data_IF_868445455878
#
_entry.id   IF_868445455878
#
_cell.length_a   1.000
_cell.length_b   1.000
_cell.length_c   1.000
_cell.angle_alpha   90.00
_cell.angle_beta   90.00
_cell.angle_gamma   90.00
#
_symmetry.space_group_name_H-M   'P 1'
#
loop_
_entity.id
_entity.type
_entity.pdbx_description
1 polymer ?
#
# COMPACT_ATOMS: atom_id res chain seq x y z
N UNK A 1 -9.06 2.00 -22.24
CA UNK A 1 -10.12 1.95 -20.74
C UNK A 1 -9.34 2.94 -19.83
N UNK A 2 -9.66 4.01 -19.57
CA UNK A 2 -9.35 5.09 -18.69
C UNK A 2 -8.99 4.76 -17.57
N UNK A 3 -7.53 4.90 -17.11
CA UNK A 3 -7.64 4.17 -15.69
C UNK A 3 -8.07 4.97 -14.74
N UNK A 4 -9.31 4.38 -13.96
CA UNK A 4 -9.70 5.06 -12.64
C UNK A 4 -8.69 5.42 -11.92
N UNK A 5 -9.10 6.68 -11.32
CA UNK A 5 -8.29 7.60 -10.63
C UNK A 5 -8.26 7.28 -9.56
N UNK A 6 -7.39 6.27 -8.65
CA UNK A 6 -7.54 6.01 -7.35
C UNK A 6 -7.62 7.23 -6.11
N UNK A 7 -8.52 7.57 -5.21
CA UNK A 7 -8.57 8.13 -4.08
C UNK A 7 -8.13 7.30 -3.26
N UNK A 8 -6.72 7.88 -2.63
CA UNK A 8 -5.79 7.25 -1.45
C UNK A 8 -5.91 7.87 -0.50
N UNK A 9 -6.40 7.09 0.33
CA UNK A 9 -6.29 7.63 2.14
C UNK A 9 -5.32 6.84 2.90
N UNK A 10 -5.27 7.91 3.74
CA UNK A 10 -3.67 7.18 4.22
C UNK A 10 -4.08 6.94 5.73
N UNK A 11 -3.97 5.32 5.83
CA UNK A 11 -3.88 5.15 7.16
C UNK A 11 -2.71 4.98 8.21
N UNK A 12 -1.45 5.47 8.18
CA UNK A 12 -0.12 5.80 8.50
C UNK A 12 0.46 6.53 7.63
N UNK A 13 0.74 7.86 8.12
CA UNK A 13 1.96 8.37 7.69
C UNK A 13 2.92 8.82 8.45
N UNK A 14 4.16 8.74 8.01
CA UNK A 14 5.37 8.83 8.46
C UNK A 14 5.58 7.98 9.34
N UNK A 15 5.35 6.53 9.42
CA UNK A 15 5.66 5.63 10.39
C UNK A 15 7.35 4.68 10.37
N UNK A 16 7.51 4.29 11.36
CA UNK A 16 8.56 3.65 11.49
C UNK A 16 8.50 2.53 11.09
N UNK A 17 9.10 2.14 10.17
CA UNK A 17 8.64 0.48 9.45
C UNK A 17 8.64 -0.64 10.53
N UNK A 18 8.91 -0.73 11.71
CA UNK A 18 7.95 -1.66 13.13
C UNK A 18 6.84 -1.36 13.10
N UNK A 19 6.57 0.03 13.62
CA UNK A 19 4.85 0.03 13.43
C UNK A 19 4.43 -0.37 12.96
N UNK A 20 4.57 -0.19 11.31
CA UNK A 20 3.84 0.01 10.54
C UNK A 20 3.41 -2.07 10.25
N UNK A 21 4.29 -2.69 10.47
CA UNK A 21 4.12 -4.47 10.34
C UNK A 21 2.99 -4.51 11.34
N UNK A 22 2.29 -3.83 12.17
CA UNK A 22 1.13 -4.49 12.67
C UNK A 22 0.02 -4.00 12.50
N UNK A 23 0.03 -2.84 11.55
CA UNK A 23 -0.69 -2.05 10.71
C UNK A 23 -0.80 -2.73 9.73
N UNK A 24 0.23 -3.78 8.94
CA UNK A 24 -0.03 -4.00 7.99
C UNK A 24 -0.75 -5.92 7.89
N UNK A 25 -0.64 -6.16 9.39
CA UNK A 25 -1.20 -7.42 10.06
C UNK A 25 -2.51 -7.10 10.03
N UNK A 26 -2.95 -5.72 10.83
CA UNK A 26 -4.52 -5.59 10.87
C UNK A 26 -5.40 -5.14 9.45
N UNK A 27 -4.96 -5.05 8.62
CA UNK A 27 -5.26 -4.92 6.65
C UNK A 27 -6.06 -6.39 6.49
N UNK A 28 -7.18 -6.13 5.55
CA UNK A 28 -7.42 -7.75 5.42
C UNK A 28 -6.24 -8.47 4.20
N UNK A 29 -6.80 -9.84 4.17
CA UNK A 29 -5.39 -10.46 3.91
C UNK A 29 -5.47 -10.33 1.97
N UNK A 30 -4.40 -10.15 1.80
CA UNK A 30 -4.02 -9.39 0.81
C UNK A 30 -2.77 -10.35 0.06
N UNK A 31 -2.21 -9.67 -1.70
CA UNK A 31 -1.02 -10.13 -2.18
C UNK A 31 -0.41 -8.71 -2.69
N UNK A 32 0.93 -8.54 -2.77
CA UNK A 32 1.75 -7.74 -3.31
C UNK A 32 1.56 -7.86 -4.62
N UNK A 33 0.41 -7.21 -5.72
CA UNK A 33 0.80 -7.35 -7.19
C UNK A 33 1.46 -6.63 -8.14
N UNK A 34 2.15 -5.19 -7.44
CA UNK A 34 3.46 -4.39 -8.21
C UNK A 34 4.05 -4.17 -6.68
N UNK A 35 5.70 -4.17 -6.90
CA UNK A 35 6.46 -3.16 -6.47
C UNK A 35 7.31 -2.64 -7.40
N UNK A 36 7.66 -1.34 -7.13
CA UNK A 36 8.95 -0.84 -7.84
C UNK A 36 9.78 0.62 -6.72
N UNK A 37 10.45 0.38 -7.59
CA UNK A 37 11.52 1.92 -6.70
C UNK A 37 11.22 3.59 -7.77
N UNK A 38 11.49 4.18 -6.71
CA UNK A 38 11.21 5.81 -7.55
C UNK A 38 11.90 6.96 -6.42
N UNK A 39 12.58 7.37 -6.48
CA UNK A 39 12.73 9.10 -5.90
C UNK A 39 12.49 8.92 -4.78
N UNK A 40 12.61 9.03 -3.67
CA UNK A 40 12.38 9.03 -2.62
C UNK A 40 11.62 10.60 -1.76
N UNK A 41 10.25 10.54 -1.88
CA UNK A 41 9.43 11.56 -1.76
C UNK A 41 8.24 11.41 0.01
N UNK A 42 9.33 10.82 1.42
CA UNK A 42 8.44 10.25 2.36
C UNK A 42 9.56 11.32 3.24
N UNK A 43 10.77 10.85 3.19
CA UNK A 43 11.73 11.80 4.41
C UNK A 43 12.05 12.98 3.95
N UNK A 44 12.76 13.67 4.84
CA UNK A 44 13.62 15.12 4.43
C UNK A 44 15.33 14.74 4.23
N UNK A 45 15.86 13.63 4.07
CA UNK A 45 16.66 13.11 4.09
C UNK A 45 17.36 13.88 2.64
N UNK A 46 18.33 14.75 2.63
CA UNK A 46 18.56 15.28 1.16
C UNK A 46 19.56 14.65 0.54
N UNK A 47 20.10 13.49 0.75
CA UNK A 47 20.87 12.53 0.25
C UNK A 47 20.05 11.75 -0.84
N UNK A 48 19.86 11.92 -2.12
CA UNK A 48 19.08 10.99 -3.10
C UNK A 48 19.29 9.42 -2.87
N UNK A 49 18.24 9.25 -2.46
CA UNK A 49 17.95 7.58 -2.22
C UNK A 49 16.30 7.38 -2.90
N UNK A 50 15.79 6.03 -2.74
CA UNK A 50 14.80 5.54 -3.61
C UNK A 50 13.95 5.31 -1.90
N UNK A 51 12.49 5.15 -2.59
CA UNK A 51 11.19 4.66 -1.25
C UNK A 51 11.09 3.93 -2.62
N UNK A 52 10.19 2.72 -2.16
CA UNK A 52 9.61 1.36 -2.47
C UNK A 52 8.39 1.57 -2.60
N UNK A 53 7.50 1.50 -3.32
CA UNK A 53 6.02 1.55 -3.13
C UNK A 53 5.88 0.01 -3.86
N UNK A 54 4.61 -0.49 -2.76
CA UNK A 54 3.65 -1.74 -3.27
C UNK A 54 2.94 -1.53 -3.49
N UNK A 55 1.67 -2.12 -4.34
CA UNK A 55 0.86 -2.29 -4.40
C UNK A 55 -0.29 -3.24 -3.93
N UNK A 56 -0.80 -3.39 -3.35
CA UNK A 56 -1.52 -4.88 -2.93
C UNK A 56 -2.73 -4.91 -3.27
N UNK A 57 -3.38 -5.98 -3.45
CA UNK A 57 -4.60 -6.41 -3.86
C UNK A 57 -5.31 -7.57 -2.44
N UNK A 58 -6.53 -7.06 -2.16
CA UNK A 58 -7.28 -8.11 -1.98
C UNK A 58 -7.33 -10.06 -2.27
N UNK A 59 -7.03 -10.30 -1.34
CA UNK A 59 -7.15 -11.96 -1.06
C UNK A 59 -8.08 -12.65 -0.52
N UNK A 60 -8.86 -11.66 0.59
CA UNK A 60 -9.64 -12.13 1.74
C UNK A 60 -10.81 -13.30 0.47
N UNK A 61 -10.88 -14.19 1.80
CA UNK A 61 -11.83 -15.17 1.17
C UNK A 61 -13.30 -14.89 1.28
N UNK A 62 -13.67 -13.87 1.85
CA UNK A 62 -15.24 -13.21 2.07
C UNK A 62 -15.60 -12.43 1.15
N UNK A 63 -14.99 -11.82 0.59
CA UNK A 63 -14.48 -10.66 -0.93
C UNK A 63 -15.16 -11.94 -2.15
N UNK A 64 -14.14 -13.41 -1.89
CA UNK A 64 -14.66 -14.03 -2.95
C UNK A 64 -15.35 -14.94 -3.14
N UNK A 65 -16.35 -15.43 -1.59
CA UNK A 65 -17.35 -15.84 -1.36
C UNK A 65 -18.72 -14.75 -2.29
N UNK A 66 -18.62 -13.46 -1.91
CA UNK A 66 -19.83 -12.87 -2.46
C UNK A 66 -19.16 -12.47 -4.01
N UNK A 67 -18.47 -12.12 -4.45
CA UNK A 67 -18.31 -12.32 -5.57
C UNK A 67 -17.18 -13.02 -6.64
N UNK A 68 -17.57 -14.15 -6.51
CA UNK A 68 -16.34 -15.58 -7.32
C UNK A 68 -15.83 -15.35 -8.29
N UNK A 69 -16.25 -14.36 -9.12
CA UNK A 69 -15.66 -13.69 -10.75
C UNK A 69 -15.42 -12.91 -10.97
N UNK A 70 -15.34 -11.70 -9.96
CA UNK A 70 -14.90 -10.30 -9.39
C UNK A 70 -13.92 -10.51 -8.94
N UNK A 71 -12.94 -9.04 -9.04
CA UNK A 71 -11.64 -8.53 -8.16
C UNK A 71 -12.42 -8.10 -7.39
N UNK A 72 -12.11 -7.70 -6.00
CA UNK A 72 -12.35 -6.94 -4.58
C UNK A 72 -11.72 -5.42 -5.54
N UNK A 73 -12.70 -4.74 -5.61
CA UNK A 73 -11.94 -3.33 -6.00
C UNK A 73 -10.76 -2.62 -4.90
N UNK A 74 -10.91 -3.31 -3.16
CA UNK A 74 -9.85 -2.41 -2.73
C UNK A 74 -8.40 -2.47 -3.24
N UNK A 75 -7.82 -1.60 -2.76
CA UNK A 75 -6.23 -1.59 -2.88
C UNK A 75 -5.39 -0.89 -1.50
N UNK A 76 -4.93 -1.70 -1.55
CA UNK A 76 -3.34 -1.27 -0.59
C UNK A 76 -2.07 -0.64 -1.07
N UNK A 77 -1.77 0.06 -0.63
CA UNK A 77 -0.10 0.82 -1.28
C UNK A 77 0.44 1.16 0.19
N UNK A 78 1.61 0.36 0.28
CA UNK A 78 2.70 0.71 0.78
C UNK A 78 4.24 1.47 0.50
N UNK A 79 4.53 2.72 0.77
CA UNK A 79 5.64 3.24 0.17
C UNK A 79 6.77 3.27 1.25
N UNK A 80 7.91 2.54 1.04
CA UNK A 80 9.01 2.39 1.95
C UNK A 80 9.74 3.02 2.09
N UNK A 81 10.57 3.87 2.61
CA UNK A 81 11.72 4.51 2.33
C UNK A 81 13.29 3.63 2.59
N UNK A 82 14.00 3.78 1.41
CA UNK A 82 15.20 2.42 1.64
C UNK A 82 16.22 3.22 2.70
N UNK A 83 16.35 4.02 3.44
CA UNK A 83 17.06 4.86 3.78
C UNK A 83 16.95 5.14 5.61
N UNK A 84 15.53 5.92 5.21
CA UNK A 84 14.93 6.56 6.99
C UNK A 84 14.07 5.37 7.73
N UNK A 85 13.80 4.31 6.90
CA UNK A 85 12.68 3.31 7.15
C UNK A 85 11.57 3.37 7.65
N UNK A 86 11.45 4.87 7.06
CA UNK A 86 9.86 5.72 7.02
C UNK A 86 8.94 5.26 6.35
N UNK A 87 7.51 4.95 6.22
CA UNK A 87 6.74 3.79 5.98
C UNK A 87 5.15 4.85 6.09
N UNK A 88 4.66 4.85 4.65
CA UNK A 88 3.16 5.43 4.73
C UNK A 88 2.82 4.42 3.64
N UNK A 89 0.96 4.26 4.81
CA UNK A 89 0.03 2.74 4.54
C UNK A 89 -0.87 3.72 3.99
N UNK A 90 -1.54 3.15 3.06
CA UNK A 90 -2.69 3.84 2.86
C UNK A 90 -3.86 2.93 1.84
N UNK A 91 -4.99 3.18 1.79
CA UNK A 91 -5.79 2.14 1.07
C UNK A 91 -6.87 3.52 0.22
N UNK A 92 -7.42 2.38 -1.10
CA UNK A 92 -8.06 3.06 -2.14
C UNK A 92 -9.03 2.35 -2.26
N UNK A 93 -10.19 2.38 -3.26
CA UNK A 93 -11.63 2.36 -3.21
C UNK A 93 -11.95 1.66 -1.68
N UNK A 94 -13.66 1.45 -2.01
CA UNK A 94 -13.99 0.77 -1.02
C UNK A 94 -14.70 -0.45 -1.62
N UNK A 95 -15.06 -1.20 -0.22
CA UNK A 95 -15.33 -2.64 -0.54
C UNK A 95 -16.92 -3.09 -1.05
#
# INVERSE_FOLDING_TARGET
MTRAKINWVFLAKDYPSYDSDMLLDSLKAYTVSKSGLSPCSLCAEPTPHNMRTRIMLCQCTACKAVAPYARCPWKGRVQFCILSNVVNVSEGNKH
#
